data_IF_059889620880
#
_entry.id   IF_059889620880
#
_cell.length_a   1.000
_cell.length_b   1.000
_cell.length_c   1.000
_cell.angle_alpha   90.00
_cell.angle_beta   90.00
_cell.angle_gamma   90.00
#
_symmetry.space_group_name_H-M   'P 1'
#
loop_
_entity.id
_entity.type
_entity.pdbx_description
1 polymer ?
#
# COMPACT_ATOMS: atom_id res chain seq x y z
N UNK A 1 14.54 -24.05 -13.98
CA UNK A 1 14.42 -23.10 -12.64
C UNK A 1 14.36 -23.75 -11.25
N UNK A 2 15.16 -24.53 -10.69
CA UNK A 2 14.94 -24.59 -8.83
C UNK A 2 13.00 -24.13 -8.61
N UNK A 3 12.56 -24.98 -7.77
CA UNK A 3 11.34 -24.57 -7.22
C UNK A 3 11.44 -22.92 -6.66
N UNK A 4 12.90 -23.39 -5.56
CA UNK A 4 13.23 -22.21 -4.71
C UNK A 4 13.27 -20.76 -5.66
N UNK A 5 13.98 -20.89 -6.55
CA UNK A 5 14.05 -19.45 -7.53
C UNK A 5 12.81 -19.30 -7.84
N UNK A 6 11.74 -20.01 -8.18
CA UNK A 6 10.39 -19.30 -8.60
C UNK A 6 9.44 -18.79 -7.66
N UNK A 7 9.89 -19.42 -6.38
CA UNK A 7 9.58 -18.61 -5.35
C UNK A 7 10.33 -17.90 -4.80
N UNK A 8 11.40 -16.92 -5.40
CA UNK A 8 12.35 -15.80 -4.87
C UNK A 8 11.19 -14.29 -4.61
N UNK A 9 11.28 -13.41 -4.01
CA UNK A 9 10.66 -12.51 -3.93
C UNK A 9 10.81 -11.60 -5.06
N UNK A 10 11.65 -11.34 -5.99
CA UNK A 10 11.66 -10.88 -7.36
C UNK A 10 11.17 -11.28 -8.31
N UNK A 11 11.20 -12.57 -8.35
CA UNK A 11 10.46 -13.44 -10.29
C UNK A 11 9.72 -13.41 -9.43
N UNK A 12 8.67 -13.76 -8.25
CA UNK A 12 7.36 -13.16 -7.95
C UNK A 12 6.85 -11.87 -8.07
N UNK A 13 7.47 -11.08 -8.05
CA UNK A 13 6.93 -9.86 -8.55
C UNK A 13 6.96 -9.11 -9.90
N UNK A 14 8.09 -10.02 -10.42
CA UNK A 14 8.10 -9.97 -11.83
C UNK A 14 6.83 -10.47 -12.59
N UNK A 15 6.70 -11.84 -12.24
CA UNK A 15 5.23 -12.92 -12.76
C UNK A 15 4.21 -11.72 -12.91
N UNK A 16 4.12 -11.61 -11.20
CA UNK A 16 2.64 -10.85 -11.58
C UNK A 16 2.38 -9.41 -11.67
N UNK A 17 3.55 -9.10 -11.83
CA UNK A 17 3.35 -7.35 -12.47
C UNK A 17 2.97 -7.66 -14.21
N UNK A 18 3.59 -9.02 -14.95
CA UNK A 18 3.50 -9.21 -16.41
C UNK A 18 2.11 -9.78 -16.37
N UNK A 19 1.67 -11.01 -15.49
CA UNK A 19 0.13 -10.97 -15.48
C UNK A 19 -0.63 -9.64 -14.89
N UNK A 20 -0.24 -9.35 -14.45
CA UNK A 20 -1.37 -7.96 -14.05
C UNK A 20 -1.33 -6.91 -15.39
N UNK A 21 -0.14 -6.94 -15.62
CA UNK A 21 -0.09 -5.80 -17.21
C UNK A 21 -0.58 -6.96 -18.39
N UNK A 22 -0.58 -7.86 -18.71
CA UNK A 22 -0.94 -8.93 -19.54
C UNK A 22 -2.84 -9.00 -19.65
N UNK A 23 -3.24 -8.67 -18.03
CA UNK A 23 -4.29 -8.67 -18.22
C UNK A 23 -5.19 -7.34 -18.34
N UNK A 24 -4.30 -6.04 -18.14
CA UNK A 24 -4.65 -4.80 -18.70
C UNK A 24 -4.42 -4.34 -20.09
N UNK A 25 -3.49 -4.81 -20.24
CA UNK A 25 -3.58 -5.20 -21.90
C UNK A 25 -4.87 -5.62 -22.54
N UNK A 26 -5.06 -6.85 -22.21
CA UNK A 26 -6.18 -7.47 -22.96
C UNK A 26 -7.20 -6.95 -22.67
N UNK A 27 -7.46 -6.60 -21.62
CA UNK A 27 -8.89 -5.45 -21.07
C UNK A 27 -8.85 -4.54 -21.56
N UNK A 28 -8.01 -4.07 -22.06
CA UNK A 28 -8.03 -2.84 -22.75
C UNK A 28 -8.03 -3.10 -24.58
N UNK A 29 -7.96 -4.07 -24.63
CA UNK A 29 -8.15 -4.75 -26.49
C UNK A 29 -9.37 -5.11 -26.32
N UNK A 30 -9.82 -5.69 -25.44
CA UNK A 30 -11.21 -5.79 -25.63
C UNK A 30 -12.24 -4.47 -24.99
N UNK A 31 -11.93 -3.26 -24.63
CA UNK A 31 -12.92 -2.25 -24.40
C UNK A 31 -13.09 -1.76 -25.37
N UNK A 32 -14.40 -1.37 -25.64
CA UNK A 32 -15.20 -0.76 -26.51
C UNK A 32 -14.11 0.97 -26.90
N UNK A 33 -13.88 0.94 -28.09
CA UNK A 33 -13.27 2.33 -28.39
C UNK A 33 -14.48 3.30 -28.58
N UNK A 34 -14.73 4.09 -28.01
CA UNK A 34 -15.51 5.12 -27.41
C UNK A 34 -15.25 6.15 -28.35
N UNK A 35 -15.85 7.26 -29.17
CA UNK A 35 -15.01 8.31 -29.95
C UNK A 35 -15.04 9.60 -28.96
N UNK A 36 -14.20 9.88 -28.74
CA UNK A 36 -13.56 11.82 -28.20
C UNK A 36 -15.00 12.38 -28.33
N UNK A 37 -15.63 12.39 -26.87
CA UNK A 37 -16.02 13.22 -26.34
C UNK A 37 -15.54 14.75 -25.60
N UNK A 38 -15.84 15.98 -25.30
CA UNK A 38 -15.34 17.05 -24.58
C UNK A 38 -15.63 16.51 -23.17
N UNK A 39 -16.76 15.91 -22.81
CA UNK A 39 -17.25 15.43 -21.73
C UNK A 39 -16.69 14.24 -21.13
N UNK A 40 -16.39 13.41 -21.93
CA UNK A 40 -15.75 12.43 -21.79
C UNK A 40 -14.42 12.15 -20.64
N UNK A 41 -13.85 13.24 -20.26
CA UNK A 41 -12.71 13.27 -19.46
C UNK A 41 -12.89 14.31 -18.28
N UNK A 42 -14.04 14.71 -18.12
CA UNK A 42 -14.66 15.80 -17.56
C UNK A 42 -14.80 15.17 -16.19
N UNK A 43 -14.56 15.99 -14.73
CA UNK A 43 -15.34 15.51 -13.74
C UNK A 43 -16.56 14.95 -13.51
N UNK A 44 -16.97 14.15 -12.86
CA UNK A 44 -18.58 13.97 -12.52
C UNK A 44 -18.67 14.85 -11.58
N UNK A 45 -19.95 15.34 -12.17
CA UNK A 45 -20.51 16.84 -11.80
C UNK A 45 -21.91 17.10 -12.02
N UNK A 46 -22.51 15.70 -12.05
CA UNK A 46 -24.29 15.79 -12.95
C UNK A 46 -24.35 16.59 -14.00
N UNK A 47 -23.34 16.56 -14.40
CA UNK A 47 -23.34 17.53 -15.94
C UNK A 47 -23.29 19.05 -15.93
N UNK A 48 -22.89 19.79 -14.64
CA UNK A 48 -22.57 21.00 -14.13
C UNK A 48 -20.68 21.04 -14.68
N UNK A 49 -20.65 22.66 -14.71
CA UNK A 49 -19.30 22.99 -15.36
C UNK A 49 -18.96 23.44 -13.82
N UNK A 50 -18.49 22.44 -13.06
CA UNK A 50 -17.92 22.63 -11.81
C UNK A 50 -16.09 22.73 -12.00
N UNK A 51 -15.91 23.97 -11.98
CA UNK A 51 -14.36 23.83 -11.49
C UNK A 51 -13.73 22.88 -10.48
N UNK A 52 -13.09 22.06 -10.62
CA UNK A 52 -12.59 21.38 -9.39
C UNK A 52 -12.41 22.53 -8.02
N UNK A 53 -12.88 22.23 -6.75
CA UNK A 53 -12.62 22.98 -5.64
C UNK A 53 -11.58 22.60 -5.12
N UNK A 54 -10.41 24.01 -4.61
CA UNK A 54 -9.09 23.64 -3.61
C UNK A 54 -9.43 23.73 -2.80
N UNK A 55 -9.73 22.53 -2.46
CA UNK A 55 -9.92 21.78 -1.13
C UNK A 55 -8.63 21.38 -0.37
N UNK A 56 -8.28 22.38 0.28
CA UNK A 56 -6.99 21.75 1.50
C UNK A 56 -7.69 20.85 2.15
N UNK A 57 -7.41 19.28 1.92
CA UNK A 57 -7.89 18.14 2.88
C UNK A 57 -6.78 18.26 4.15
N UNK A 58 -7.56 18.56 5.22
CA UNK A 58 -6.30 17.99 6.76
C UNK A 58 -6.37 16.66 6.21
N UNK A 59 -5.03 16.60 6.10
CA UNK A 59 -4.08 14.88 6.22
C UNK A 59 -3.85 14.61 6.99
N UNK A 60 -4.06 15.28 8.16
CA UNK A 60 -3.59 15.17 9.81
C UNK A 60 -4.09 13.53 9.73
N UNK A 61 -4.85 13.04 9.97
CA UNK A 61 -5.93 11.78 10.45
C UNK A 61 -5.07 10.69 9.61
N UNK A 62 -4.87 10.77 8.12
CA UNK A 62 -4.35 9.89 7.36
C UNK A 62 -3.17 9.97 7.39
N UNK A 63 -2.18 10.89 7.75
CA UNK A 63 -1.17 10.99 8.49
C UNK A 63 -0.38 10.21 9.39
N UNK A 64 -1.41 10.89 10.12
CA UNK A 64 -1.04 8.92 11.54
C UNK A 64 -1.28 7.80 11.51
N UNK A 65 -2.09 7.45 10.45
CA UNK A 65 -2.98 6.23 9.96
C UNK A 65 -1.61 5.74 9.45
N UNK A 66 -1.46 6.47 8.30
CA UNK A 66 -0.36 6.07 7.25
C UNK A 66 0.85 5.15 8.17
N UNK A 67 1.38 6.84 9.03
CA UNK A 67 2.75 6.16 9.61
C UNK A 67 2.57 5.35 10.98
N UNK A 68 1.69 5.02 11.88
CA UNK A 68 1.42 4.03 12.13
C UNK A 68 1.15 2.54 11.53
N UNK A 69 0.23 2.36 10.37
CA UNK A 69 0.51 1.53 9.49
C UNK A 69 1.99 1.24 9.29
N UNK A 70 2.82 2.00 8.88
CA UNK A 70 3.64 1.99 8.19
C UNK A 70 4.72 1.68 9.20
N UNK A 71 4.71 1.76 10.51
CA UNK A 71 5.53 1.30 11.56
C UNK A 71 5.59 0.37 12.31
N UNK A 72 3.94 -0.47 12.31
CA UNK A 72 3.67 -1.82 12.33
C UNK A 72 4.03 -2.60 11.22
N UNK A 73 3.96 -2.46 10.22
CA UNK A 73 3.87 -3.17 9.00
C UNK A 73 5.70 -3.79 9.13
N UNK A 74 6.37 -2.27 8.79
CA UNK A 74 7.92 -2.99 9.03
C UNK A 74 8.09 -3.55 10.48
N UNK A 75 7.60 -3.41 11.54
CA UNK A 75 8.00 -4.29 12.53
C UNK A 75 7.37 -5.71 12.36
N UNK A 76 6.58 -6.14 11.79
CA UNK A 76 5.51 -7.63 11.32
C UNK A 76 7.17 -7.92 10.23
N UNK A 77 7.02 -7.01 9.25
CA UNK A 77 8.63 -8.22 8.17
C UNK A 77 9.89 -8.26 9.03
N UNK A 78 10.15 -7.31 10.24
CA UNK A 78 11.69 -7.32 10.96
C UNK A 78 11.02 -9.00 11.77
N UNK A 79 10.14 -9.09 12.27
CA UNK A 79 9.72 -10.37 13.52
C UNK A 79 9.83 -11.00 12.21
N UNK A 80 9.24 -11.22 11.39
CA UNK A 80 8.90 -12.86 10.58
C UNK A 80 10.65 -13.37 10.22
N UNK A 81 11.19 -12.46 9.98
CA UNK A 81 12.59 -12.31 9.52
C UNK A 81 13.63 -12.88 10.32
N UNK A 82 13.23 -13.06 11.54
CA UNK A 82 13.80 -13.37 13.20
C UNK A 82 14.17 -14.80 12.50
N UNK A 83 15.57 -15.11 12.56
CA UNK A 83 15.76 -16.67 12.56
C UNK A 83 14.95 -17.72 13.96
N UNK A 84 14.29 -18.67 13.48
CA UNK A 84 13.13 -19.44 15.11
C UNK A 84 14.84 -19.88 15.99
N UNK A 85 14.90 -19.66 17.00
CA UNK A 85 15.61 -19.74 18.24
C UNK A 85 15.31 -19.34 19.02
N UNK A 86 15.76 -20.40 20.59
CA UNK A 86 15.50 -19.39 21.89
C UNK A 86 16.38 -18.04 22.06
N UNK A 87 17.22 -17.55 21.66
CA UNK A 87 18.06 -16.98 21.72
C UNK A 87 16.97 -15.09 21.31
N UNK A 88 17.01 -15.07 20.07
CA UNK A 88 16.27 -14.02 20.00
C UNK A 88 14.86 -13.21 20.13
N UNK A 89 14.23 -14.62 20.45
CA UNK A 89 13.12 -13.77 21.68
C UNK A 89 12.84 -12.84 22.31
N UNK A 90 13.81 -12.45 22.94
CA UNK A 90 13.78 -11.19 24.45
C UNK A 90 14.37 -10.20 23.54
N UNK A 91 15.14 -10.42 22.66
CA UNK A 91 15.45 -9.00 21.89
C UNK A 91 13.63 -8.89 21.03
N UNK A 92 13.42 -9.53 20.39
CA UNK A 92 11.79 -9.94 19.96
C UNK A 92 11.02 -8.52 20.43
N UNK A 93 11.14 -9.27 21.96
CA UNK A 93 9.37 -8.47 23.02
C UNK A 93 10.52 -6.99 23.24
N UNK A 94 11.63 -7.34 23.66
CA UNK A 94 12.40 -5.91 24.11
C UNK A 94 12.09 -4.62 22.61
N UNK A 95 11.98 -4.98 21.39
CA UNK A 95 11.73 -4.66 20.19
C UNK A 95 10.64 -4.13 20.00
N UNK A 96 9.22 -5.48 20.25
CA UNK A 96 8.03 -5.21 20.14
C UNK A 96 7.53 -3.87 21.18
N UNK A 97 7.93 -4.16 22.13
CA UNK A 97 7.75 -3.05 23.43
C UNK A 97 7.64 -1.73 22.94
N UNK A 98 9.33 -1.33 22.64
CA UNK A 98 9.54 -0.07 21.85
C UNK A 98 8.90 0.24 21.08
N UNK A 99 8.21 -0.88 19.48
CA UNK A 99 7.09 -0.30 18.86
C UNK A 99 6.16 -0.15 18.78
N UNK A 100 5.26 -0.78 20.60
CA UNK A 100 3.99 -0.50 20.73
C UNK A 100 4.06 1.17 21.39
N UNK A 101 5.20 1.55 22.42
CA UNK A 101 4.85 2.75 22.82
C UNK A 101 5.13 3.81 21.55
N UNK A 102 6.20 4.06 20.65
CA UNK A 102 6.12 4.55 19.53
C UNK A 102 5.08 4.83 19.33
N UNK A 103 4.10 3.47 18.75
CA UNK A 103 2.95 3.73 18.10
C UNK A 103 1.81 4.27 19.19
N UNK A 104 1.69 4.12 20.42
CA UNK A 104 0.76 4.48 21.56
C UNK A 104 1.56 6.50 21.47
N UNK A 105 2.86 7.03 21.51
CA UNK A 105 2.84 8.22 21.81
C UNK A 105 2.77 9.36 20.34
N UNK A 106 2.36 8.09 19.08
CA UNK A 106 1.94 8.84 17.90
C UNK A 106 0.58 8.69 17.74
N UNK A 107 -0.10 8.01 17.97
CA UNK A 107 -1.95 7.96 18.57
C UNK A 107 -2.43 9.28 19.86
N UNK A 108 -1.02 9.30 20.80
CA UNK A 108 -2.06 9.99 22.04
C UNK A 108 -2.45 11.07 21.61
N UNK A 109 -1.85 12.06 20.89
CA UNK A 109 -2.22 13.60 20.23
C UNK A 109 -3.77 13.29 19.54
N UNK A 110 -4.30 11.91 19.03
CA UNK A 110 -5.29 12.20 18.06
C UNK A 110 -6.25 11.43 18.57
N UNK A 111 -6.73 10.80 20.42
CA UNK A 111 -7.76 10.52 21.47
C UNK A 111 -8.03 11.31 22.11
#
# INVERSE_FOLDING_TARGET
MSEQALLSPPIVVIVFAALASGFYLAAGRFAPKSEEHPGKRQPYACGEDVAPPEIQLSYQGFFHLALMFGVLHLSALVISTLPAGAGPQRLAMLYLAGIAFSVFVLVWGEL
#
